data_IF_748054055523
#
_entry.id   IF_748054055523
#
_cell.length_a   1.000
_cell.length_b   1.000
_cell.length_c   1.000
_cell.angle_alpha   90.00
_cell.angle_beta   90.00
_cell.angle_gamma   90.00
#
_symmetry.space_group_name_H-M   'P 1'
#
loop_
_entity.id
_entity.type
_entity.pdbx_description
1 polymer ?
#
# COMPACT_ATOMS: atom_id res chain seq x y z
N UNK A 1 6.05 -17.45 5.16
CA UNK A 1 5.03 -16.02 5.22
C UNK A 1 4.65 -16.39 6.47
N UNK A 2 4.03 -14.75 6.95
CA UNK A 2 3.25 -14.66 8.23
C UNK A 2 2.05 -14.88 7.83
N UNK A 3 1.54 -15.24 7.12
CA UNK A 3 -0.02 -15.13 6.79
C UNK A 3 -0.22 -15.90 5.24
N UNK A 4 -0.15 -17.81 5.83
CA UNK A 4 -0.11 -17.95 4.39
C UNK A 4 -1.87 -18.49 4.08
N UNK A 5 -1.92 -18.21 2.57
CA UNK A 5 -3.37 -18.51 2.19
C UNK A 5 -3.75 -17.31 1.17
N UNK A 6 -4.68 -16.31 1.43
CA UNK A 6 -5.24 -15.28 0.90
C UNK A 6 -5.26 -13.87 1.29
N UNK A 7 -3.92 -13.23 1.31
CA UNK A 7 -3.85 -11.78 1.99
C UNK A 7 -2.59 -11.34 1.48
N UNK A 8 -3.27 -10.05 0.68
CA UNK A 8 -2.59 -9.56 -0.88
C UNK A 8 -2.54 -8.30 -0.18
N UNK A 9 -1.46 -7.25 -0.59
CA UNK A 9 -1.55 -6.19 -0.61
C UNK A 9 -1.12 -6.05 0.80
N UNK A 10 -0.29 -6.44 1.80
CA UNK A 10 -0.05 -5.71 3.25
C UNK A 10 0.07 -4.48 2.67
N UNK A 11 -0.08 -3.45 4.10
CA UNK A 11 0.48 -2.34 4.64
C UNK A 11 1.05 -2.83 6.50
N UNK A 12 1.32 -2.15 6.60
CA UNK A 12 1.79 -2.07 8.58
C UNK A 12 2.01 -0.85 9.38
N UNK A 13 1.63 -0.56 10.09
CA UNK A 13 2.12 0.08 11.18
C UNK A 13 2.38 0.06 12.60
N UNK A 14 3.25 0.89 13.29
CA UNK A 14 3.53 1.10 14.57
C UNK A 14 3.31 1.68 15.36
N UNK A 15 2.75 2.29 16.46
CA UNK A 15 2.44 2.98 17.57
C UNK A 15 3.74 4.00 18.25
N UNK A 16 5.11 3.17 17.87
CA UNK A 16 6.08 3.18 18.63
C UNK A 16 6.14 3.01 19.83
N UNK A 17 5.08 2.00 20.28
CA UNK A 17 5.21 2.14 21.92
C UNK A 17 5.36 0.13 21.68
N UNK A 18 5.73 -0.85 20.69
CA UNK A 18 5.78 -1.63 20.32
C UNK A 18 4.60 -2.98 20.16
N UNK A 19 3.55 -1.83 19.33
CA UNK A 19 2.30 -2.52 19.00
C UNK A 19 2.25 -2.39 17.20
N UNK A 20 2.94 -3.21 16.86
CA UNK A 20 2.52 -3.25 15.17
C UNK A 20 0.52 -4.23 14.71
N UNK A 21 0.19 -3.32 13.91
CA UNK A 21 -0.23 -3.21 12.89
C UNK A 21 -0.64 -3.68 11.41
N UNK A 22 -1.16 -4.59 11.05
CA UNK A 22 -1.12 -5.29 9.70
C UNK A 22 -2.12 -5.33 9.10
N UNK A 23 -2.66 -4.62 7.67
CA UNK A 23 -4.09 -4.97 7.09
C UNK A 23 -3.73 -5.40 5.89
N UNK A 24 -4.91 -5.69 5.21
CA UNK A 24 -4.21 -6.94 3.59
C UNK A 24 -5.98 -6.43 2.88
N UNK A 25 -5.79 -6.59 1.97
CA UNK A 25 -6.73 -6.48 0.65
C UNK A 25 -7.92 -7.44 0.73
N UNK A 26 -9.41 -7.23 0.88
CA UNK A 26 -10.35 -8.37 0.90
C UNK A 26 -11.07 -8.24 -0.08
N UNK A 27 -10.93 -7.24 -1.45
CA UNK A 27 -12.27 -7.29 -2.78
C UNK A 27 -13.21 -7.35 -1.79
N UNK A 28 -14.14 -8.00 -2.68
CA UNK A 28 -15.54 -7.97 -2.17
C UNK A 28 -16.03 -8.64 -1.24
N UNK A 29 -14.76 -9.40 -0.45
CA UNK A 29 -15.33 -10.12 0.50
C UNK A 29 -16.09 -9.25 2.28
N UNK A 30 -16.76 -9.83 2.28
CA UNK A 30 -17.29 -8.83 3.60
C UNK A 30 -16.71 -9.79 5.17
N UNK A 31 -16.38 -9.76 6.27
CA UNK A 31 -16.19 -7.61 6.53
C UNK A 31 -14.79 -7.79 5.91
N UNK A 32 -14.45 -6.76 5.77
CA UNK A 32 -13.40 -5.95 4.89
C UNK A 32 -12.91 -5.81 5.69
N UNK A 33 -11.30 -5.79 5.43
CA UNK A 33 -9.59 -5.48 5.81
C UNK A 33 -9.96 -6.05 6.98
N UNK A 34 -9.39 -7.29 7.03
CA UNK A 34 -8.84 -7.75 8.66
C UNK A 34 -7.52 -6.93 9.15
N UNK A 35 -7.73 -6.74 10.46
CA UNK A 35 -6.67 -6.39 11.26
C UNK A 35 -6.09 -7.41 12.13
N UNK A 36 -4.84 -7.34 11.64
CA UNK A 36 -3.61 -8.16 12.71
C UNK A 36 -2.74 -7.68 13.79
N UNK A 37 -2.58 -8.08 14.66
CA UNK A 37 -1.77 -7.28 15.62
C UNK A 37 -1.06 -8.41 15.67
N UNK A 38 0.66 -7.48 16.47
CA UNK A 38 1.81 -8.44 16.74
C UNK A 38 2.60 -7.51 17.55
N UNK A 39 3.35 -8.07 18.69
CA UNK A 39 4.31 -7.47 19.61
C UNK A 39 6.18 -7.61 19.25
N UNK A 40 6.26 -8.52 17.82
CA UNK A 40 7.38 -9.15 17.96
C UNK A 40 7.84 -9.21 16.11
N UNK A 41 6.62 -8.95 15.37
CA UNK A 41 6.55 -9.15 13.72
C UNK A 41 6.42 -10.34 13.45
N UNK A 42 6.70 -11.33 14.11
CA UNK A 42 6.85 -13.13 13.95
C UNK A 42 5.33 -13.61 14.46
N UNK A 43 4.65 -13.12 15.70
CA UNK A 43 3.65 -13.83 15.87
C UNK A 43 2.20 -13.25 16.00
N UNK A 44 1.60 -13.31 14.98
CA UNK A 44 0.12 -12.30 14.39
C UNK A 44 -0.56 -12.90 14.95
N UNK A 45 -1.68 -11.96 15.16
CA UNK A 45 -3.31 -12.81 15.89
C UNK A 45 -4.36 -11.53 15.06
N UNK A 46 -5.19 -12.41 14.60
CA UNK A 46 -6.34 -11.26 13.87
C UNK A 46 -6.97 -10.92 15.12
N UNK A 47 -7.27 -9.73 15.33
CA UNK A 47 -8.13 -9.27 16.19
C UNK A 47 -9.44 -8.30 16.02
N UNK A 48 -9.71 -8.54 14.64
CA UNK A 48 -11.19 -8.06 13.72
C UNK A 48 -10.62 -7.51 12.84
N UNK A 49 -11.83 -6.53 12.55
CA UNK A 49 -11.83 -6.01 10.81
C UNK A 49 -11.78 -4.80 10.86
N UNK A 50 -11.61 -3.78 10.17
CA UNK A 50 -11.34 -2.52 10.26
C UNK A 50 -13.21 -2.02 9.61
N UNK A 51 -13.20 -3.02 8.41
CA UNK A 51 -14.33 -2.16 7.80
C UNK A 51 -15.92 -3.52 8.22
N UNK A 52 -15.98 -3.51 9.15
CA UNK A 52 -17.22 -4.70 9.92
C UNK A 52 -18.23 -4.34 9.73
N UNK A 53 -18.95 -2.80 9.25
CA UNK A 53 -20.14 -2.58 9.61
C UNK A 53 -20.64 -2.34 8.06
N UNK A 54 -22.15 -2.56 7.71
CA UNK A 54 -22.44 -2.71 6.18
C UNK A 54 -22.35 -0.74 5.40
N UNK A 55 -22.39 0.06 6.68
CA UNK A 55 -22.48 1.26 6.19
C UNK A 55 -21.08 1.94 6.03
N UNK A 56 -20.00 1.15 6.30
CA UNK A 56 -18.36 1.28 6.07
C UNK A 56 -18.31 0.70 4.08
N UNK A 57 -18.99 -0.05 3.29
CA UNK A 57 -18.56 -0.97 2.41
C UNK A 57 -20.14 -0.58 1.39
N UNK A 58 -20.16 0.67 1.29
CA UNK A 58 -20.71 1.15 -0.13
C UNK A 58 -20.89 0.20 -0.99
N UNK A 59 -21.88 0.23 -2.22
CA UNK A 59 -21.99 0.32 -3.08
C UNK A 59 -20.96 -1.48 -3.94
N UNK A 60 -21.21 -2.61 -2.77
CA UNK A 60 -20.59 -3.66 -2.88
C UNK A 60 -21.43 -4.59 -4.12
N UNK A 61 -22.53 -4.50 -3.93
CA UNK A 61 -23.79 -5.16 -4.79
C UNK A 61 -23.14 -5.25 -6.21
N UNK A 62 -22.84 -6.61 -6.64
CA UNK A 62 -22.86 -6.65 -8.37
C UNK A 62 -21.41 -6.23 -8.63
N UNK A 63 -20.32 -5.89 -7.69
CA UNK A 63 -18.92 -6.23 -8.29
C UNK A 63 -18.46 -7.42 -8.15
N UNK A 64 -17.78 -7.38 -9.26
CA UNK A 64 -16.99 -8.56 -9.60
C UNK A 64 -15.84 -8.95 -8.06
N UNK A 65 -15.48 -10.89 -7.84
CA UNK A 65 -15.34 -10.96 -6.70
C UNK A 65 -13.68 -10.66 -6.85
N UNK A 66 -13.00 -9.81 -7.62
CA UNK A 66 -11.70 -8.87 -7.66
C UNK A 66 -12.03 -7.60 -7.76
N UNK A 67 -13.27 -7.50 -7.71
CA UNK A 67 -13.47 -5.75 -7.54
C UNK A 67 -13.28 -5.23 -5.81
N UNK A 68 -14.01 -4.43 -5.24
CA UNK A 68 -14.26 -4.04 -4.03
C UNK A 68 -12.90 -3.40 -3.62
N UNK A 69 -12.52 -3.81 -2.23
CA UNK A 69 -11.48 -2.89 -1.73
C UNK A 69 -9.97 -3.34 -2.10
N UNK A 70 -9.46 -2.76 -2.41
CA UNK A 70 -8.09 -2.92 -2.73
C UNK A 70 -6.35 -2.19 -2.37
N UNK A 71 -5.99 -2.77 -1.66
CA UNK A 71 -4.47 -2.32 -1.28
C UNK A 71 -4.76 -1.19 0.58
N UNK A 72 -5.89 -1.96 1.45
CA UNK A 72 -5.73 -1.08 2.68
C UNK A 72 -4.26 -0.09 2.92
N UNK A 73 -4.18 0.73 3.37
CA UNK A 73 -2.64 1.19 3.62
C UNK A 73 -3.23 1.81 5.08
N UNK A 74 -2.24 1.19 6.38
CA UNK A 74 -2.56 1.86 7.48
C UNK A 74 -1.30 2.28 7.86
N UNK A 75 -1.83 3.54 9.13
CA UNK A 75 -0.93 4.39 9.13
C UNK A 75 -1.23 5.01 10.85
N UNK A 76 -0.25 5.26 11.23
CA UNK A 76 -0.77 6.08 12.68
C UNK A 76 0.19 7.35 12.97
N UNK A 77 -0.38 8.30 13.06
CA UNK A 77 -0.06 9.43 13.11
C UNK A 77 0.18 9.81 15.11
N UNK A 78 1.10 10.11 15.05
CA UNK A 78 2.00 10.44 16.24
C UNK A 78 1.56 11.76 16.80
N UNK A 79 1.17 12.99 15.74
CA UNK A 79 0.86 14.39 16.51
C UNK A 79 -0.53 14.01 17.37
N UNK A 80 -1.51 13.68 16.61
CA UNK A 80 -2.98 13.31 16.80
C UNK A 80 -3.19 12.12 17.55
N UNK A 81 -2.06 11.11 17.86
CA UNK A 81 -2.20 9.43 18.33
C UNK A 81 -3.69 9.01 17.68
N UNK A 82 -3.55 9.27 16.13
CA UNK A 82 -4.99 8.55 15.47
C UNK A 82 -3.95 7.48 14.39
N UNK A 83 -4.66 6.22 14.41
CA UNK A 83 -4.90 5.39 13.06
C UNK A 83 -5.37 5.60 12.26
N UNK A 84 -5.44 5.64 10.71
CA UNK A 84 -5.42 5.97 9.72
C UNK A 84 -5.75 4.49 8.84
N UNK A 85 -6.80 3.98 8.15
CA UNK A 85 -6.60 3.17 7.55
C UNK A 85 -7.35 3.80 5.90
N UNK A 86 -6.42 4.32 4.65
CA UNK A 86 -7.25 4.41 3.47
C UNK A 86 -6.63 3.59 2.94
N UNK A 87 -7.94 3.40 1.21
CA UNK A 87 -8.46 2.21 0.35
C UNK A 87 -9.01 2.75 -0.93
N UNK A 88 -9.26 2.29 -1.70
CA UNK A 88 -10.07 2.02 -2.88
C UNK A 88 -11.09 1.24 -2.53
N UNK A 89 -12.18 1.99 -3.27
CA UNK A 89 -13.53 0.95 -3.33
C UNK A 89 -13.55 0.88 -5.12
N UNK A 90 -13.03 0.06 -5.74
CA UNK A 90 -13.30 -0.09 -6.90
C UNK A 90 -14.53 0.26 -7.64
N UNK A 91 -14.42 1.24 -8.25
CA UNK A 91 -16.05 1.77 -9.02
C UNK A 91 -16.45 2.97 -8.35
N UNK A 92 -15.91 3.02 -6.75
CA UNK A 92 -16.42 3.82 -6.24
C UNK A 92 -15.58 4.80 -5.90
N UNK A 93 -14.31 4.86 -5.59
CA UNK A 93 -13.56 5.79 -4.82
C UNK A 93 -12.64 5.52 -3.98
N UNK A 94 -11.80 6.16 -3.44
CA UNK A 94 -10.69 6.12 -2.56
C UNK A 94 -11.51 6.78 -1.20
N UNK A 95 -11.81 6.15 0.04
CA UNK A 95 -11.76 7.03 1.22
C UNK A 95 -10.85 6.49 2.51
N UNK A 96 -11.03 6.70 3.35
CA UNK A 96 -10.37 6.54 4.49
C UNK A 96 -11.48 6.31 5.97
N UNK A 97 -10.69 5.75 6.60
CA UNK A 97 -11.69 5.27 8.29
C UNK A 97 -10.56 5.63 8.94
N UNK A 98 -11.01 6.38 10.39
CA UNK A 98 -9.71 6.19 11.40
C UNK A 98 -10.64 5.98 12.56
N UNK A 99 -9.37 6.10 13.72
CA UNK A 99 -9.75 5.88 15.26
C UNK A 99 -8.42 5.98 16.40
N UNK A 100 -8.85 6.55 17.32
CA UNK A 100 -7.94 5.80 18.22
C UNK A 100 -6.85 4.91 19.00
N UNK A 101 -8.46 4.04 19.11
CA UNK A 101 -8.03 2.48 19.26
C UNK A 101 -8.52 1.65 18.39
N UNK A 102 -7.34 1.14 17.42
CA UNK A 102 -7.98 0.19 16.78
C UNK A 102 -7.91 -1.13 17.06
N UNK A 103 -8.53 -1.29 18.23
CA UNK A 103 -9.16 -2.42 18.53
C UNK A 103 -10.73 -2.38 18.65
N UNK A 104 -10.63 -1.24 19.04
CA UNK A 104 -12.52 -0.60 19.25
C UNK A 104 -13.07 -0.73 17.75
N UNK A 105 -13.79 0.41 17.72
CA UNK A 105 -14.79 0.88 16.32
C UNK A 105 -13.49 1.75 15.38
N UNK A 106 -13.76 1.64 14.45
CA UNK A 106 -13.51 2.58 13.62
C UNK A 106 -14.72 3.38 12.83
N UNK A 107 -14.10 4.37 12.35
CA UNK A 107 -15.17 5.66 12.04
C UNK A 107 -16.21 5.05 10.91
N UNK A 108 -16.67 5.61 10.11
CA UNK A 108 -17.55 5.91 9.04
C UNK A 108 -16.56 6.13 7.85
N UNK A 109 -16.98 5.75 6.76
CA UNK A 109 -15.93 6.47 5.69
C UNK A 109 -15.68 8.18 5.36
N UNK A 110 -14.67 8.36 5.19
CA UNK A 110 -14.47 9.87 4.72
C UNK A 110 -14.20 9.78 3.03
N UNK A 111 -15.19 9.91 2.43
CA UNK A 111 -14.35 10.02 1.35
C UNK A 111 -13.61 10.89 0.72
N UNK A 112 -12.85 10.73 -0.64
CA UNK A 112 -12.08 11.59 -1.13
C UNK A 112 -11.97 11.98 -2.80
N UNK A 113 -13.23 12.21 -3.03
CA UNK A 113 -13.84 12.41 -3.92
C UNK A 113 -12.53 12.91 -5.45
N UNK A 114 -12.09 13.68 -4.72
CA UNK A 114 -10.85 14.02 -5.39
C UNK A 114 -9.68 13.72 -5.79
N UNK A 115 -9.26 12.26 -5.26
CA UNK A 115 -8.21 11.64 -5.62
C UNK A 115 -8.66 10.49 -6.19
N UNK A 116 -8.32 10.76 -7.79
CA UNK A 116 -8.54 9.66 -8.60
C UNK A 116 -6.85 8.69 -8.36
N UNK A 117 -7.86 7.54 -9.18
CA UNK A 117 -6.75 5.79 -9.28
C UNK A 117 -6.96 5.17 -7.97
N UNK A 118 -6.00 4.44 -7.65
CA UNK A 118 -5.92 3.51 -6.28
C UNK A 118 -4.85 3.81 -5.74
N UNK A 119 -4.80 2.73 -4.85
CA UNK A 119 -3.63 2.31 -3.89
C UNK A 119 -3.02 3.51 -3.28
N UNK A 120 -3.90 4.18 -2.02
CA UNK A 120 -3.76 5.57 -1.24
C UNK A 120 -2.99 5.06 -0.14
N UNK A 121 -1.80 5.84 0.41
CA UNK A 121 -1.67 5.33 1.76
C UNK A 121 -1.20 7.43 2.09
N UNK A 122 -1.01 7.21 3.35
CA UNK A 122 -1.12 8.58 4.23
C UNK A 122 0.68 8.29 4.78
N UNK A 123 1.23 9.77 3.97
CA UNK A 123 2.44 10.36 5.18
C UNK A 123 2.08 11.23 6.32
N UNK A 124 2.48 11.10 7.53
CA UNK A 124 2.80 12.11 8.71
C UNK A 124 3.94 12.71 8.79
N UNK A 125 4.82 13.72 8.14
CA UNK A 125 5.80 14.20 8.47
C UNK A 125 6.19 14.41 10.61
N UNK A 126 7.35 14.53 10.60
CA UNK A 126 7.52 14.77 11.90
C UNK A 126 7.42 16.09 12.12
N UNK A 127 7.55 17.05 10.86
CA UNK A 127 6.99 19.12 11.44
C UNK A 127 5.46 19.20 11.19
N UNK A 128 4.62 17.51 11.41
CA UNK A 128 3.34 17.96 11.61
C UNK A 128 2.46 17.72 10.56
N UNK A 129 3.33 17.86 9.12
CA UNK A 129 2.22 18.20 7.91
C UNK A 129 1.93 16.47 7.77
N UNK A 130 0.36 16.02 6.81
CA UNK A 130 0.69 15.01 6.60
C UNK A 130 0.30 15.00 5.03
N UNK A 131 0.35 13.80 4.15
CA UNK A 131 0.49 13.60 2.69
C UNK A 131 -0.37 12.67 2.11
N UNK A 132 -0.79 12.55 0.99
CA UNK A 132 -1.99 11.41 0.54
C UNK A 132 -1.01 11.08 -0.88
N UNK A 133 -0.32 10.11 -0.48
CA UNK A 133 0.50 9.66 -2.33
C UNK A 133 -0.48 8.21 -2.76
N UNK A 134 -0.48 7.95 -4.20
CA UNK A 134 -1.05 6.81 -4.70
C UNK A 134 -0.99 6.64 -6.38
N UNK A 135 -1.67 6.02 -6.53
CA UNK A 135 -1.48 5.51 -8.14
C UNK A 135 -2.24 6.19 -8.75
N UNK A 136 -2.27 6.64 -10.06
CA UNK A 136 -2.87 7.12 -10.96
C UNK A 136 -3.05 7.52 -12.73
N UNK A 137 -3.59 7.60 -12.72
CA UNK A 137 -3.46 7.45 -14.59
C UNK A 137 -2.10 8.53 -14.95
N UNK A 138 -1.77 8.16 -15.99
CA UNK A 138 -0.61 8.83 -17.27
C UNK A 138 -1.27 10.43 -17.42
N UNK A 139 -0.33 11.64 -17.38
CA UNK A 139 -0.33 12.35 -17.67
C UNK A 139 -1.37 13.03 -18.51
N UNK A 140 -2.65 13.89 -18.18
CA UNK A 140 -3.46 14.30 -18.83
C UNK A 140 -4.22 13.43 -19.39
N UNK A 141 -4.69 11.97 -19.01
CA UNK A 141 -4.77 10.75 -19.25
C UNK A 141 -4.72 10.52 -20.58
N UNK A 142 -3.70 10.55 -20.67
CA UNK A 142 -2.95 9.89 -22.40
C UNK A 142 -1.53 9.06 -22.33
N UNK A 143 -2.01 7.88 -21.62
CA UNK A 143 -0.86 7.13 -21.71
C UNK A 143 -0.34 6.63 -23.18
N UNK A 144 1.49 6.63 -22.89
CA UNK A 144 1.91 6.49 -23.88
C UNK A 144 2.38 4.56 -23.93
N UNK A 145 1.82 4.02 -23.41
CA UNK A 145 1.59 2.33 -23.48
C UNK A 145 0.71 1.85 -22.44
N UNK A 146 0.42 0.86 -22.57
CA UNK A 146 -0.39 0.20 -21.93
C UNK A 146 -0.09 -0.22 -20.35
N UNK A 147 -0.88 0.25 -19.76
CA UNK A 147 0.00 0.54 -18.20
C UNK A 147 0.75 1.56 -17.88
N UNK A 148 1.00 2.46 -18.59
CA UNK A 148 1.22 3.61 -18.12
C UNK A 148 0.52 4.33 -17.18
N UNK A 149 1.02 4.32 -15.83
CA UNK A 149 0.94 5.16 -14.72
C UNK A 149 1.90 6.25 -14.08
N UNK A 150 1.17 7.03 -13.24
CA UNK A 150 2.03 8.00 -12.49
C UNK A 150 1.76 7.90 -10.20
N UNK A 151 2.86 8.14 -10.05
CA UNK A 151 2.69 8.40 -8.29
C UNK A 151 2.46 9.45 -8.04
N UNK A 152 0.93 10.00 -7.70
CA UNK A 152 0.95 11.55 -7.49
C UNK A 152 1.00 11.64 -5.68
N UNK A 153 0.94 12.79 -5.19
CA UNK A 153 1.13 13.15 -3.87
C UNK A 153 0.10 14.26 -3.68
N UNK A 154 -0.39 14.89 -2.71
CA UNK A 154 -0.97 15.90 -2.22
C UNK A 154 -0.96 16.18 -0.73
N UNK A 155 -1.02 17.11 -0.47
CA UNK A 155 -1.36 17.64 1.23
C UNK A 155 -2.42 17.27 1.40
N UNK A 156 -2.38 16.70 2.78
CA UNK A 156 -3.23 16.18 3.61
C UNK A 156 -3.92 17.38 5.05
N UNK A 157 -4.92 18.07 5.54
CA UNK A 157 -5.12 18.37 6.32
C UNK A 157 -6.34 17.37 7.11
N UNK A 158 -5.44 16.57 8.46
CA UNK A 158 -6.04 16.15 9.14
C UNK A 158 -7.13 16.65 10.09
N UNK A 159 -7.10 18.26 10.36
CA UNK A 159 -8.01 18.72 10.83
C UNK A 159 -9.76 18.97 10.10
N UNK A 160 -9.24 18.95 8.39
CA UNK A 160 -10.56 19.29 7.89
C UNK A 160 -10.86 17.73 7.08
N UNK A 161 -10.11 16.98 7.66
CA UNK A 161 -10.44 15.55 6.91
C UNK A 161 -10.17 15.04 5.49
N UNK A 162 -9.15 16.03 4.85
CA UNK A 162 -9.68 16.22 3.23
C UNK A 162 -7.65 16.83 2.79
N UNK A 163 -7.75 16.43 1.30
CA UNK A 163 -6.68 17.15 0.23
C UNK A 163 -6.78 18.49 0.40
N UNK A 164 -5.17 18.95 0.50
CA UNK A 164 -5.04 20.62 0.09
C UNK A 164 -4.31 20.82 -0.92
N UNK A 165 -4.12 22.01 -1.43
CA UNK A 165 -3.35 22.69 -2.76
C UNK A 165 -3.06 21.27 -3.92
N UNK A 166 -2.08 22.05 -4.38
CA UNK A 166 -2.25 21.20 -5.90
C UNK A 166 -1.53 19.74 -5.61
N UNK A 167 -2.27 18.84 -6.74
CA UNK A 167 -1.44 17.26 -6.68
C UNK A 167 -0.35 17.41 -7.54
N UNK A 168 0.79 16.69 -7.13
CA UNK A 168 1.73 16.56 -8.12
C UNK A 168 2.28 15.38 -8.73
N UNK A 169 2.29 15.49 -9.77
CA UNK A 169 3.50 13.53 -10.10
C UNK A 169 4.93 13.49 -9.56
N UNK A 170 4.90 12.33 -8.55
CA UNK A 170 6.26 12.02 -8.14
C UNK A 170 6.98 11.73 -8.83
N UNK A 171 6.36 10.44 -9.59
CA UNK A 171 6.98 9.65 -10.97
C UNK A 171 6.09 9.41 -11.52
N UNK A 172 6.78 9.49 -13.06
CA UNK A 172 5.95 9.32 -14.40
C UNK A 172 6.37 7.64 -14.88
N UNK A 173 5.92 6.89 -15.12
CA UNK A 173 6.01 5.75 -15.47
C UNK A 173 6.55 4.81 -14.74
N UNK A 174 7.81 4.74 -13.68
CA UNK A 174 8.37 4.02 -13.09
C UNK A 174 9.49 4.08 -12.87
N UNK A 175 10.47 2.94 -12.18
CA UNK A 175 11.19 3.64 -12.22
C UNK A 175 13.01 3.52 -12.96
N UNK A 176 12.69 2.75 -14.52
CA UNK A 176 13.03 2.89 -15.89
C UNK A 176 12.32 2.85 -17.22
N UNK A 177 12.11 4.24 -17.31
CA UNK A 177 10.94 4.50 -18.68
C UNK A 177 11.23 4.31 -19.41
N UNK A 178 12.54 4.01 -19.77
CA UNK A 178 12.68 3.43 -21.06
C UNK A 178 12.46 1.81 -21.65
N UNK A 179 12.14 1.45 -20.37
CA UNK A 179 12.09 -0.18 -20.43
C UNK A 179 11.01 -0.42 -20.40
N UNK A 180 9.61 0.90 -20.30
CA UNK A 180 8.25 0.74 -20.06
C UNK A 180 7.47 0.16 -19.29
N UNK A 181 7.60 -0.39 -17.66
CA UNK A 181 7.70 -0.38 -17.35
C UNK A 181 5.55 -0.18 -16.76
N UNK A 182 5.18 -1.80 -16.66
CA UNK A 182 3.49 -1.68 -16.39
C UNK A 182 3.15 -0.83 -14.53
N UNK A 183 1.99 -0.62 -14.84
CA UNK A 183 1.84 -0.32 -12.97
C UNK A 183 2.46 0.22 -11.87
N UNK A 184 3.11 1.23 -12.57
CA UNK A 184 3.46 1.68 -10.30
C UNK A 184 2.76 2.02 -10.18
N UNK A 185 2.69 1.27 -8.94
CA UNK A 185 1.37 1.59 -7.75
C UNK A 185 2.10 0.90 -6.68
N UNK A 186 1.11 0.51 -5.32
CA UNK A 186 1.34 0.44 -3.90
C UNK A 186 1.82 1.88 -3.37
N UNK A 187 1.96 2.89 -3.40
CA UNK A 187 3.02 3.74 -3.12
C UNK A 187 2.90 4.19 -1.59
N UNK A 188 4.29 3.81 -0.93
CA UNK A 188 4.63 4.11 0.69
C UNK A 188 5.72 5.38 0.32
N UNK A 189 5.49 6.45 1.33
CA UNK A 189 6.67 7.30 1.80
C UNK A 189 7.00 6.99 2.95
N UNK A 190 8.38 7.48 3.32
CA UNK A 190 9.14 7.23 4.53
C UNK A 190 10.01 8.63 4.42
N UNK A 191 10.57 8.80 5.62
CA UNK A 191 11.19 9.55 6.14
C UNK A 191 12.65 8.92 6.82
N UNK A 192 13.83 8.72 5.85
CA UNK A 192 14.89 8.09 6.80
C UNK A 192 16.31 8.79 7.02
N UNK A 193 16.30 9.08 8.16
CA UNK A 193 18.37 10.33 8.19
C UNK A 193 17.90 11.45 7.62
N UNK A 194 16.75 12.27 7.54
CA UNK A 194 16.45 13.37 6.91
C UNK A 194 16.04 13.56 5.17
N UNK A 195 16.27 12.10 4.90
CA UNK A 195 15.90 12.11 3.06
C UNK A 195 14.37 11.55 3.51
N UNK A 196 13.68 11.65 2.14
CA UNK A 196 12.48 11.27 1.65
C UNK A 196 12.84 10.04 0.72
N UNK A 197 11.89 8.89 1.05
CA UNK A 197 12.06 7.87 0.58
C UNK A 197 10.50 7.67 0.02
N UNK A 198 10.52 7.35 -1.89
CA UNK A 198 9.44 6.38 -1.98
C UNK A 198 9.44 5.04 -2.26
N UNK A 199 8.60 4.28 -1.90
CA UNK A 199 8.92 2.59 -2.10
C UNK A 199 7.49 2.53 -3.14
N UNK A 200 7.38 1.84 -4.32
CA UNK A 200 6.18 1.19 -5.21
C UNK A 200 6.28 0.16 -5.75
N UNK A 201 5.30 -0.76 -6.06
CA UNK A 201 5.25 -1.86 -6.63
C UNK A 201 5.36 -1.35 -8.12
N UNK A 202 5.81 -2.38 -9.17
CA UNK A 202 5.95 -2.43 -10.66
C UNK A 202 6.06 -3.86 -11.02
N UNK A 203 5.67 -3.64 -12.43
CA UNK A 203 5.71 -4.96 -12.96
C UNK A 203 3.93 -5.95 -13.45
N UNK A 204 3.34 -5.29 -12.21
CA UNK A 204 1.79 -6.09 -12.51
C UNK A 204 1.97 -7.35 -11.48
N UNK A 205 1.09 -7.77 -10.59
CA UNK A 205 1.14 -8.81 -9.59
C UNK A 205 1.49 -9.84 -10.19
N UNK A 206 1.99 -10.45 -11.37
CA UNK A 206 2.58 -11.92 -12.13
C UNK A 206 4.16 -11.84 -11.87
N UNK A 207 4.50 -13.14 -12.64
CA UNK A 207 6.09 -12.96 -12.07
C UNK A 207 7.09 -11.76 -12.58
N UNK A 208 6.38 -10.55 -13.41
CA UNK A 208 7.25 -9.30 -13.56
C UNK A 208 7.06 -8.60 -12.22
N UNK A 209 6.02 -8.85 -11.22
CA UNK A 209 6.49 -7.84 -10.06
C UNK A 209 7.29 -7.63 -9.23
N UNK A 210 7.56 -6.88 -9.02
CA UNK A 210 8.87 -6.09 -8.18
C UNK A 210 8.67 -4.77 -7.43
N UNK A 211 9.21 -4.87 -6.40
CA UNK A 211 9.11 -3.16 -5.78
C UNK A 211 10.76 -2.15 -6.10
N UNK A 212 10.11 -1.31 -6.18
CA UNK A 212 10.98 -0.03 -6.75
C UNK A 212 10.94 1.06 -5.39
N UNK A 213 12.30 1.52 -5.05
CA UNK A 213 12.70 3.15 -4.42
C UNK A 213 13.40 4.09 -5.14
N UNK A 214 12.50 5.17 -4.81
CA UNK A 214 13.20 6.29 -5.03
C UNK A 214 13.39 7.45 -3.92
N UNK A 215 14.55 8.27 -4.21
CA UNK A 215 14.94 9.18 -3.01
C UNK A 215 14.69 10.52 -3.70
N UNK A 216 14.14 11.62 -2.76
CA UNK A 216 13.93 13.15 -2.67
C UNK A 216 14.59 13.74 -1.59
N UNK A 217 14.25 14.68 -2.06
CA UNK A 217 14.45 15.86 -0.82
C UNK A 217 13.93 16.45 -0.15
N UNK A 218 12.48 16.54 -0.99
CA UNK A 218 10.79 16.86 -0.02
C UNK A 218 9.66 15.87 -0.22
N UNK A 219 8.60 15.89 0.52
CA UNK A 219 7.46 14.94 0.27
C UNK A 219 6.76 14.95 -0.78
N UNK A 220 7.00 16.76 -1.86
CA UNK A 220 6.52 16.82 -2.88
C UNK A 220 7.51 17.38 -4.11
N UNK A 221 9.17 17.10 -3.60
CA UNK A 221 9.77 16.95 -4.51
C UNK A 221 9.80 16.36 -5.92
N UNK A 222 11.15 16.08 -5.85
CA UNK A 222 11.81 15.50 -7.63
C UNK A 222 12.19 14.36 -6.66
N UNK A 223 11.72 12.92 -6.93
CA UNK A 223 12.43 11.30 -6.43
C UNK A 223 13.27 11.11 -7.61
N UNK A 224 13.75 10.59 -7.51
CA UNK A 224 15.11 10.11 -8.11
C UNK A 224 15.38 8.39 -7.92
N UNK A 225 14.92 7.84 -9.38
CA UNK A 225 15.02 5.97 -8.89
C UNK A 225 16.75 5.21 -8.68
N UNK A 226 16.63 4.52 -7.50
CA UNK A 226 17.60 3.99 -7.18
C UNK A 226 18.64 2.92 -8.39
N UNK A 227 20.20 3.38 -8.81
CA UNK A 227 20.21 2.80 -10.20
C UNK A 227 20.25 1.22 -9.58
N UNK A 228 20.41 0.46 -8.90
CA UNK A 228 20.12 -0.67 -8.36
C UNK A 228 18.65 -1.08 -8.34
N UNK A 229 17.39 -0.19 -8.68
CA UNK A 229 16.24 -0.87 -9.12
C UNK A 229 15.85 -2.22 -9.70
N UNK A 230 15.14 -3.33 -9.69
CA UNK A 230 14.59 -3.09 -8.52
C UNK A 230 14.92 -3.90 -6.82
N UNK A 231 14.53 -3.15 -5.86
CA UNK A 231 14.72 -3.69 -4.44
C UNK A 231 14.21 -4.99 -3.82
N UNK A 232 13.24 -5.46 -4.75
CA UNK A 232 12.47 -6.60 -4.56
C UNK A 232 11.91 -7.49 -5.61
N UNK A 233 12.44 -8.80 -6.40
CA UNK A 233 11.53 -9.41 -7.08
C UNK A 233 12.15 -10.38 -7.42
N UNK A 234 11.30 -11.61 -7.79
CA UNK A 234 11.86 -12.93 -8.07
C UNK A 234 11.89 -12.99 -9.46
N UNK A 235 11.66 -12.70 -10.41
CA UNK A 235 11.85 -12.69 -11.52
C UNK A 235 12.92 -13.13 -12.58
N UNK A 236 14.15 -13.07 -11.59
CA UNK A 236 15.46 -13.23 -12.01
C UNK A 236 16.27 -14.79 -11.50
N UNK A 237 15.29 -15.13 -10.41
CA UNK A 237 16.45 -16.28 -10.14
C UNK A 237 15.36 -17.65 -10.83
N UNK A 238 16.05 -18.84 -10.79
CA UNK A 238 15.57 -20.15 -11.57
C UNK A 238 14.38 -21.03 -10.98
N UNK A 239 13.63 -20.65 -12.18
CA UNK A 239 12.18 -21.07 -12.11
C UNK A 239 12.12 -22.43 -11.31
N UNK A 240 12.88 -23.39 -11.77
CA UNK A 240 12.80 -24.94 -10.98
C UNK A 240 13.46 -25.06 -9.79
N UNK A 241 13.64 -23.81 -9.07
CA UNK A 241 14.49 -24.18 -7.73
C UNK A 241 13.48 -24.66 -6.68
N UNK A 242 14.02 -25.43 -5.83
CA UNK A 242 13.33 -26.12 -4.47
C UNK A 242 12.11 -24.65 -3.98
N UNK A 243 10.78 -25.26 -3.97
CA UNK A 243 9.87 -24.13 -3.20
C UNK A 243 9.66 -23.11 -3.64
N UNK A 244 9.88 -22.32 -4.90
CA UNK A 244 9.66 -21.28 -5.22
C UNK A 244 8.92 -20.41 -4.66
N UNK A 245 9.37 -18.96 -4.01
CA UNK A 245 8.34 -17.80 -3.55
C UNK A 245 8.84 -16.96 -5.57
N UNK A 246 7.51 -16.59 -5.33
CA UNK A 246 7.40 -15.74 -7.23
C UNK A 246 6.11 -14.42 -6.64
N UNK A 247 6.36 -13.93 -7.62
CA UNK A 247 5.34 -12.74 -7.95
C UNK A 247 5.76 -11.64 -6.29
N UNK A 248 6.99 -11.65 -5.67
CA UNK A 248 6.78 -10.96 -4.24
C UNK A 248 7.37 -9.28 -4.94
N UNK A 249 6.27 -8.76 -4.54
CA UNK A 249 6.39 -7.23 -4.60
C UNK A 249 5.39 -6.30 -3.80
N UNK A 250 4.57 -5.00 -4.08
CA UNK A 250 3.73 -4.36 -3.01
C UNK A 250 3.90 -4.23 -1.80
N UNK A 251 5.37 -3.93 -1.10
CA UNK A 251 5.61 -3.52 0.15
C UNK A 251 5.72 -2.50 0.95
N UNK A 252 5.33 -2.47 2.15
CA UNK A 252 4.87 -1.59 2.98
C UNK A 252 6.55 -1.80 4.16
N UNK A 253 7.11 -0.99 4.75
CA UNK A 253 7.96 -0.88 5.84
C UNK A 253 7.20 -0.22 7.18
N UNK A 254 8.04 -0.84 8.22
CA UNK A 254 7.88 -0.61 9.28
C UNK A 254 9.48 -0.30 10.39
N UNK A 255 9.38 0.31 11.38
CA UNK A 255 10.74 0.67 11.88
C UNK A 255 10.78 -0.41 13.48
N UNK A 256 11.28 -0.56 14.00
CA UNK A 256 11.14 -1.38 15.30
C UNK A 256 11.56 -0.25 16.11
N UNK A 257 11.66 -0.68 17.62
CA UNK A 257 12.25 0.37 18.74
C UNK A 257 13.53 0.48 18.38
N UNK A 258 14.02 -0.76 18.25
CA UNK A 258 15.49 -0.81 18.31
C UNK A 258 16.46 0.06 16.78
N UNK A 259 15.29 0.24 16.08
CA UNK A 259 15.85 1.09 14.57
C UNK A 259 15.93 0.44 13.61
N UNK A 260 15.72 -1.13 13.97
CA UNK A 260 15.98 -2.33 12.67
C UNK A 260 14.45 -1.77 11.13
N UNK A 261 14.80 -1.88 10.37
CA UNK A 261 13.61 -2.23 9.30
C UNK A 261 12.92 -3.36 8.54
N UNK A 262 11.39 -3.43 8.94
CA UNK A 262 11.30 -4.57 8.35
C UNK A 262 10.68 -4.52 7.63
N UNK A 263 10.47 -5.31 6.42
CA UNK A 263 9.22 -5.44 5.72
C UNK A 263 8.01 -6.39 5.37
N UNK A 264 7.10 -5.78 4.68
CA UNK A 264 5.94 -7.10 4.99
C UNK A 264 5.94 -7.07 2.91
N UNK A 265 5.48 -7.95 2.31
CA UNK A 265 5.26 -7.78 0.91
C UNK A 265 4.20 -9.26 0.98
N UNK A 266 3.85 -9.14 -0.29
CA UNK A 266 2.70 -10.17 -0.72
C UNK A 266 3.59 -10.94 -2.09
N UNK A 267 3.70 -12.19 -1.61
CA UNK A 267 3.94 -13.55 -2.81
C UNK A 267 3.19 -14.51 -2.77
N UNK A 268 3.69 -14.88 -3.84
CA UNK A 268 3.06 -16.41 -4.05
C UNK A 268 4.04 -17.94 -3.96
N UNK A 269 3.40 -18.69 -3.33
CA UNK A 269 4.49 -19.98 -3.57
C UNK A 269 3.30 -21.08 -4.16
N UNK A 270 4.03 -21.40 -5.58
CA UNK A 270 3.24 -22.63 -6.39
C UNK A 270 3.26 -23.82 -5.72
N UNK A 271 1.63 -24.07 -5.58
CA UNK A 271 0.99 -25.72 -5.34
C UNK A 271 1.61 -26.80 -6.12
N UNK A 272 2.30 -28.08 -6.33
CA UNK A 272 2.37 -28.75 -7.76
C UNK A 272 3.14 -28.22 -8.93
N UNK A 273 3.79 -27.21 -8.85
CA UNK A 273 4.22 -26.51 -10.02
C UNK A 273 3.43 -25.10 -10.60
N UNK A 274 2.53 -25.10 -10.00
CA UNK A 274 1.12 -24.33 -10.54
C UNK A 274 1.12 -23.09 -9.81
N UNK A 275 0.71 -22.37 -10.82
CA UNK A 275 1.05 -20.39 -10.35
C UNK A 275 -0.45 -20.39 -10.25
N UNK A 276 -1.27 -20.74 -11.10
CA UNK A 276 -2.92 -20.70 -10.96
C UNK A 276 -3.61 -20.54 -9.66
N UNK A 277 -4.17 -19.77 -9.50
CA UNK A 277 -5.56 -19.74 -8.03
C UNK A 277 -4.77 -19.97 -7.22
N UNK A 278 -3.08 -19.58 -6.95
CA UNK A 278 -2.49 -19.54 -5.44
C UNK A 278 -2.90 -18.58 -5.10
N UNK A 279 -2.88 -18.31 -3.73
CA UNK A 279 -3.28 -16.98 -2.34
C UNK A 279 -1.82 -16.10 -2.90
N UNK A 280 -2.28 -15.01 -2.43
CA UNK A 280 -1.02 -14.04 -2.30
C UNK A 280 -0.96 -14.12 -0.82
N UNK A 281 -0.06 -14.83 -0.17
CA UNK A 281 0.54 -14.51 0.71
C UNK A 281 1.60 -13.40 1.44
N UNK A 282 1.21 -12.72 2.58
CA UNK A 282 1.79 -12.14 3.28
C UNK A 282 3.03 -12.76 3.88
#
# INVERSE_FOLDING_TARGET
PILPGWYSDPSICTNGEGDYFLAVSTFTYYPGVPLFHSKDLVNWKQVGHILNRPSQLVNMEGQHVSGGIFAPAISYNPHNKTYYMVTTNVGVGNFFVKTQDPFGEWSDPIMLPEVTGIDPSFFFDEDGKAYLVNNDDAPDNKPEYSGHRTIRVQEFDVNADKTVGPRKILVNKGARPEDKPIWIEGPHLYKINGNYFLMSAEGGTAGWHSEVIFRGDSPTGKFTPWKNNPILTQRQLDAERPNPVTCAGHADLVQTREGDWWAVFLACRPINNTFENLGRET
#
